data_IF_430021110096
#
_entry.id   IF_430021110096
#
_cell.length_a   1.000
_cell.length_b   1.000
_cell.length_c   1.000
_cell.angle_alpha   90.00
_cell.angle_beta   90.00
_cell.angle_gamma   90.00
#
_symmetry.space_group_name_H-M   'P 1'
#
loop_
_entity.id
_entity.type
_entity.pdbx_description
1 polymer ?
#
# COMPACT_ATOMS: atom_id res chain seq x y z
N UNK A 1 -7.37 -16.92 -9.93
CA UNK A 1 -7.24 -17.16 -7.55
C UNK A 1 -6.34 -15.91 -7.41
N UNK A 2 -5.62 -14.94 -8.19
CA UNK A 2 -4.45 -13.73 -7.61
C UNK A 2 -4.79 -12.86 -8.48
N UNK A 3 -5.78 -11.98 -7.96
CA UNK A 3 -5.70 -10.64 -8.44
C UNK A 3 -5.09 -9.75 -7.34
N UNK A 4 -5.21 -9.88 -6.43
CA UNK A 4 -4.58 -9.50 -4.67
C UNK A 4 -3.15 -9.67 -4.50
N UNK A 5 -2.21 -9.05 -4.67
CA UNK A 5 -0.59 -9.48 -4.75
C UNK A 5 -0.78 -9.14 -3.04
N UNK A 6 0.04 -9.49 -1.76
CA UNK A 6 0.74 -9.14 -0.98
C UNK A 6 1.83 -8.92 -1.11
N UNK A 7 2.43 -7.58 -0.53
CA UNK A 7 3.64 -6.40 -0.63
C UNK A 7 4.37 -7.45 -0.64
N UNK A 8 4.33 -7.94 0.02
CA UNK A 8 5.71 -9.37 0.67
C UNK A 8 6.19 -10.06 -0.29
N UNK A 9 5.49 -10.23 -1.53
CA UNK A 9 5.53 -10.87 -2.92
C UNK A 9 6.08 -10.50 -4.04
N UNK A 10 6.37 -9.23 -3.76
CA UNK A 10 6.48 -8.50 -4.74
C UNK A 10 8.40 -8.56 -4.79
N UNK A 11 8.44 -8.61 -3.75
CA UNK A 11 10.26 -8.85 -3.77
C UNK A 11 10.84 -9.96 -3.79
N UNK A 12 10.18 -11.30 -4.20
CA UNK A 12 10.43 -12.90 -4.93
C UNK A 12 10.35 -12.83 -6.24
N UNK A 13 9.99 -11.97 -6.95
CA UNK A 13 9.90 -11.62 -8.97
C UNK A 13 10.77 -11.16 -9.33
N UNK A 14 12.18 -11.12 -8.22
CA UNK A 14 13.51 -10.21 -9.06
C UNK A 14 13.78 -11.99 -9.89
N UNK A 15 14.04 -11.53 -11.36
CA UNK A 15 15.08 -12.37 -12.21
C UNK A 15 15.46 -14.03 -11.92
N UNK A 16 14.52 -14.78 -12.35
CA UNK A 16 15.04 -15.67 -12.69
C UNK A 16 14.29 -16.98 -13.87
N UNK A 17 14.08 -17.33 -14.89
CA UNK A 17 13.63 -18.17 -15.82
C UNK A 17 12.65 -17.73 -16.34
N UNK A 18 12.62 -17.50 -17.82
CA UNK A 18 12.40 -17.91 -18.93
C UNK A 18 12.75 -16.90 -20.42
N UNK A 19 13.91 -18.27 -20.15
CA UNK A 19 14.56 -18.36 -21.84
C UNK A 19 15.51 -19.68 -21.51
N UNK A 20 15.05 -20.78 -21.75
CA UNK A 20 15.50 -21.95 -22.14
C UNK A 20 14.61 -22.60 -22.62
N UNK A 21 14.91 -23.08 -24.27
CA UNK A 21 14.49 -24.26 -24.64
C UNK A 21 12.82 -24.42 -25.43
N UNK A 22 13.42 -24.12 -27.00
CA UNK A 22 12.84 -24.34 -27.80
C UNK A 22 14.42 -25.22 -28.25
N UNK A 23 14.80 -26.55 -28.38
CA UNK A 23 14.67 -27.20 -29.02
C UNK A 23 15.69 -27.61 -30.39
N UNK A 24 16.50 -28.84 -30.01
CA UNK A 24 17.19 -29.93 -31.40
C UNK A 24 17.73 -30.83 -29.98
N UNK A 25 17.37 -31.99 -31.09
CA UNK A 25 17.08 -32.77 -32.26
C UNK A 25 18.71 -33.06 -32.46
N UNK A 26 19.11 -34.40 -31.68
CA UNK A 26 20.19 -35.57 -31.97
C UNK A 26 19.94 -36.41 -32.70
N UNK A 27 20.43 -36.54 -33.69
CA UNK A 27 20.95 -37.52 -34.99
C UNK A 27 21.61 -37.08 -35.81
N UNK A 28 22.55 -37.69 -35.51
CA UNK A 28 24.08 -38.55 -36.49
C UNK A 28 24.65 -38.01 -37.22
N UNK A 29 26.59 -37.73 -37.21
CA UNK A 29 26.62 -38.21 -38.62
C UNK A 29 27.74 -37.10 -39.37
N UNK A 30 28.76 -37.25 -38.73
CA UNK A 30 30.39 -37.53 -39.87
C UNK A 30 30.44 -35.96 -40.77
N UNK A 31 31.75 -35.86 -40.68
CA UNK A 31 33.04 -35.15 -41.37
C UNK A 31 33.13 -33.32 -42.18
N UNK A 32 33.60 -32.77 -41.30
CA UNK A 32 34.77 -32.51 -42.25
C UNK A 32 34.39 -30.81 -42.83
N UNK A 33 35.27 -30.44 -42.95
CA UNK A 33 35.53 -28.90 -43.48
C UNK A 33 35.15 -27.67 -42.83
N UNK A 34 36.08 -26.86 -42.39
CA UNK A 34 35.38 -25.22 -42.44
C UNK A 34 35.26 -24.36 -43.35
N UNK A 35 34.35 -23.65 -43.33
CA UNK A 35 34.18 -22.25 -43.98
C UNK A 35 34.15 -21.35 -42.99
N UNK A 36 35.02 -20.03 -42.86
CA UNK A 36 34.61 -19.38 -42.25
C UNK A 36 33.27 -18.42 -42.62
N UNK A 37 32.25 -18.82 -41.79
CA UNK A 37 30.61 -18.09 -41.63
C UNK A 37 30.93 -17.24 -40.29
N UNK A 38 30.70 -15.77 -40.96
CA UNK A 38 30.73 -14.69 -40.23
C UNK A 38 29.41 -14.68 -39.59
N UNK A 39 29.13 -14.89 -38.51
CA UNK A 39 27.80 -14.89 -37.64
C UNK A 39 27.55 -13.54 -37.57
N UNK A 40 26.57 -12.74 -38.29
CA UNK A 40 26.52 -11.80 -38.08
C UNK A 40 25.21 -11.59 -36.85
N UNK A 41 26.23 -11.50 -35.78
CA UNK A 41 25.27 -10.77 -34.42
C UNK A 41 24.51 -9.82 -34.83
N UNK A 42 23.23 -9.85 -35.56
CA UNK A 42 22.29 -9.07 -34.91
C UNK A 42 22.04 -8.71 -33.76
N UNK A 43 22.50 -8.15 -33.42
CA UNK A 43 22.38 -7.14 -32.39
C UNK A 43 21.17 -6.87 -32.44
N UNK A 44 20.09 -7.57 -32.09
CA UNK A 44 18.63 -6.89 -31.77
C UNK A 44 18.67 -6.54 -30.36
N UNK A 45 19.01 -4.84 -30.16
CA UNK A 45 18.61 -4.13 -29.15
C UNK A 45 17.39 -3.58 -28.77
N UNK A 46 16.65 -4.79 -28.04
CA UNK A 46 15.85 -4.47 -27.48
C UNK A 46 15.78 -3.54 -26.18
N UNK A 47 15.64 -2.51 -27.15
CA UNK A 47 15.71 -1.00 -25.88
C UNK A 47 14.50 -1.41 -25.28
N UNK A 48 14.93 -2.08 -23.98
CA UNK A 48 13.32 -2.83 -23.05
C UNK A 48 13.49 -1.10 -22.38
N UNK A 49 12.31 -0.53 -23.01
CA UNK A 49 11.66 0.84 -22.23
C UNK A 49 11.20 0.50 -20.70
N UNK A 50 11.77 1.71 -19.77
CA UNK A 50 11.27 1.24 -18.52
C UNK A 50 9.74 1.58 -18.40
N UNK A 51 9.37 0.49 -17.78
CA UNK A 51 7.76 1.06 -17.12
C UNK A 51 7.67 2.07 -16.86
N UNK A 52 6.21 2.81 -17.11
CA UNK A 52 5.94 4.52 -16.97
C UNK A 52 4.99 4.37 -15.79
N UNK A 53 4.93 4.74 -14.55
CA UNK A 53 4.54 4.72 -13.32
C UNK A 53 3.90 5.91 -13.18
N UNK A 54 2.76 6.22 -12.56
CA UNK A 54 1.58 7.32 -12.17
C UNK A 54 1.32 7.25 -10.87
N UNK A 55 2.19 8.22 -10.03
CA UNK A 55 2.52 8.61 -8.50
C UNK A 55 1.40 9.59 -8.04
N UNK A 56 0.39 9.23 -7.06
CA UNK A 56 -0.78 10.49 -7.26
C UNK A 56 -0.25 11.24 -5.77
N UNK A 57 0.79 10.97 -5.25
CA UNK A 57 1.20 11.80 -4.53
C UNK A 57 3.01 12.20 -4.69
N UNK A 58 3.50 13.24 -4.35
CA UNK A 58 4.52 13.43 -3.62
C UNK A 58 5.67 13.52 -2.62
N UNK A 59 4.20 13.13 -1.42
CA UNK A 59 4.79 13.18 0.42
C UNK A 59 4.67 11.61 0.50
N UNK A 60 5.12 10.78 -0.24
CA UNK A 60 5.53 9.15 -0.16
C UNK A 60 7.12 9.41 0.43
N UNK A 61 7.39 8.32 1.43
CA UNK A 61 8.35 8.35 1.80
C UNK A 61 9.64 8.06 0.55
N UNK A 62 10.60 9.42 0.70
CA UNK A 62 11.53 9.03 -0.42
C UNK A 62 12.11 7.62 -0.59
N UNK A 63 12.63 7.22 0.11
CA UNK A 63 13.15 5.51 -0.25
C UNK A 63 12.57 4.59 -0.96
N UNK A 64 11.04 4.92 -0.66
CA UNK A 64 10.06 4.08 -1.53
C UNK A 64 9.97 4.60 -3.31
N UNK A 65 9.68 5.68 -3.30
CA UNK A 65 9.93 6.92 -4.60
C UNK A 65 11.38 6.55 -5.37
N UNK A 66 12.22 6.77 -4.68
CA UNK A 66 13.80 6.46 -5.20
C UNK A 66 14.35 4.91 -6.07
N UNK A 67 13.64 3.85 -5.17
CA UNK A 67 13.45 2.24 -5.43
C UNK A 67 12.93 2.26 -6.34
N UNK A 68 11.51 2.89 -6.32
CA UNK A 68 10.72 2.99 -7.89
C UNK A 68 11.62 3.86 -9.32
N UNK A 69 12.39 4.51 -9.25
CA UNK A 69 13.06 5.71 -10.24
C UNK A 69 14.12 4.56 -10.79
N UNK A 70 14.46 3.71 -9.75
CA UNK A 70 15.60 2.79 -10.13
C UNK A 70 15.65 2.13 -11.37
N UNK A 71 13.91 1.26 -11.64
CA UNK A 71 13.31 0.20 -11.92
C UNK A 71 12.47 1.44 -13.17
N UNK A 72 11.64 2.17 -13.02
CA UNK A 72 10.63 2.73 -13.58
C UNK A 72 10.68 4.23 -13.95
N UNK A 73 10.15 4.90 -15.05
CA UNK A 73 10.01 5.92 -15.49
C UNK A 73 8.64 6.89 -14.52
N UNK A 74 9.17 7.63 -13.88
CA UNK A 74 8.10 8.19 -12.75
C UNK A 74 7.13 9.37 -12.91
N UNK A 75 6.21 9.45 -13.27
CA UNK A 75 4.98 10.68 -13.15
C UNK A 75 4.32 11.09 -12.02
N UNK A 76 4.97 11.98 -11.33
CA UNK A 76 4.52 12.28 -10.04
C UNK A 76 3.48 13.52 -9.98
N UNK A 77 2.55 13.70 -9.15
CA UNK A 77 2.02 14.65 -9.03
C UNK A 77 2.76 15.39 -7.71
N UNK A 78 2.87 16.98 -8.25
CA UNK A 78 3.71 17.91 -7.46
C UNK A 78 2.62 18.77 -6.52
N UNK A 79 1.31 18.47 -6.47
CA UNK A 79 0.82 19.14 -5.74
C UNK A 79 -0.02 19.19 -4.42
N UNK A 80 0.73 19.07 -3.12
CA UNK A 80 -0.13 18.88 -1.60
C UNK A 80 -0.94 18.40 -1.75
N UNK A 81 -2.16 18.19 -2.63
CA UNK A 81 -3.56 18.22 -2.27
C UNK A 81 -3.79 16.93 -3.46
N UNK A 82 -4.78 16.00 -3.02
CA UNK A 82 -5.25 14.91 -3.55
C UNK A 82 -5.38 15.57 -5.00
N UNK A 83 -4.48 14.44 -6.07
CA UNK A 83 -5.20 15.05 -7.61
C UNK A 83 -6.49 15.04 -8.00
N UNK A 84 -6.92 16.14 -8.64
CA UNK A 84 -8.45 16.59 -9.41
C UNK A 84 -8.79 15.56 -10.48
N UNK A 85 -9.50 15.28 -10.54
CA UNK A 85 -10.28 14.34 -11.63
C UNK A 85 -10.09 14.48 -12.27
N UNK A 86 -9.96 15.31 -12.90
CA UNK A 86 -9.85 15.71 -14.56
C UNK A 86 -8.05 15.38 -14.72
N UNK A 87 -7.64 15.88 -13.95
CA UNK A 87 -5.80 15.82 -14.29
C UNK A 87 -5.53 14.46 -13.74
N UNK A 88 -5.97 13.58 -12.86
CA UNK A 88 -5.98 12.15 -12.62
C UNK A 88 -6.12 11.68 -14.37
N UNK A 89 -7.62 11.60 -14.54
CA UNK A 89 -7.91 10.69 -16.12
C UNK A 89 -6.65 11.57 -17.39
N UNK A 90 -6.30 12.64 -17.22
CA UNK A 90 -5.30 13.02 -18.16
C UNK A 90 -3.95 12.18 -18.34
N UNK A 91 -3.44 12.48 -16.71
CA UNK A 91 -2.32 11.62 -16.54
C UNK A 91 -2.05 10.40 -16.72
N UNK A 92 -3.24 9.52 -16.33
CA UNK A 92 -3.63 7.84 -16.08
C UNK A 92 -3.41 7.40 -17.59
N UNK A 93 -3.50 8.14 -18.77
CA UNK A 93 -3.49 7.52 -19.80
C UNK A 93 -2.51 7.21 -20.22
N UNK A 94 -2.25 5.95 -20.93
CA UNK A 94 -1.00 5.23 -21.19
C UNK A 94 0.28 5.06 -20.39
N UNK A 95 -0.44 4.73 -18.97
CA UNK A 95 0.47 4.29 -18.31
C UNK A 95 0.78 2.54 -17.73
N UNK A 96 1.90 2.27 -17.17
CA UNK A 96 1.86 1.11 -16.98
C UNK A 96 1.87 0.84 -15.89
N UNK A 97 2.30 1.26 -14.86
CA UNK A 97 1.05 1.25 -13.09
C UNK A 97 0.68 2.78 -12.90
N UNK A 98 -0.03 2.34 -11.61
CA UNK A 98 -0.58 3.75 -10.85
C UNK A 98 -0.09 2.79 -9.19
N UNK A 99 0.29 3.96 -8.68
CA UNK A 99 0.66 4.28 -6.93
C UNK A 99 -0.20 5.17 -6.39
N UNK A 100 -0.90 4.98 -5.88
CA UNK A 100 -1.82 5.88 -5.18
C UNK A 100 -2.22 5.44 -3.61
N UNK A 101 -3.21 6.34 -3.20
CA UNK A 101 -3.47 6.64 -1.95
C UNK A 101 -4.86 6.25 -1.54
N UNK A 102 -5.57 6.41 -0.74
CA UNK A 102 -6.94 5.97 -0.16
C UNK A 102 -7.92 7.23 -0.54
N UNK A 103 -7.38 8.36 -0.83
CA UNK A 103 -7.85 9.05 -1.49
C UNK A 103 -7.93 9.00 -3.17
N UNK A 104 -7.28 8.05 -3.66
CA UNK A 104 -7.85 7.83 -5.46
C UNK A 104 -8.73 7.18 -5.35
N UNK A 105 -9.96 7.49 -5.96
CA UNK A 105 -10.78 6.50 -6.64
C UNK A 105 -10.78 5.75 -8.05
N UNK A 106 -10.29 4.37 -8.08
CA UNK A 106 -10.04 4.23 -9.09
C UNK A 106 -11.42 3.03 -9.25
N UNK A 107 -12.59 4.03 -10.35
CA UNK A 107 -13.34 3.32 -10.82
C UNK A 107 -13.23 2.56 -12.32
N UNK A 108 -14.12 2.28 -13.04
CA UNK A 108 -14.28 1.92 -14.42
C UNK A 108 -13.78 3.19 -15.45
N UNK A 109 -14.56 3.90 -14.99
CA UNK A 109 -14.49 5.37 -15.93
C UNK A 109 -12.98 5.62 -16.27
N UNK A 110 -12.16 5.52 -15.05
CA UNK A 110 -10.40 5.40 -15.04
C UNK A 110 -9.74 4.86 -15.38
N UNK A 111 -10.09 3.45 -15.02
CA UNK A 111 -9.82 2.01 -15.95
C UNK A 111 -10.02 2.49 -17.46
N UNK A 112 -10.96 3.12 -17.94
CA UNK A 112 -11.35 2.68 -19.52
C UNK A 112 -10.28 4.32 -19.70
N UNK A 113 -9.79 5.02 -19.04
CA UNK A 113 -9.27 6.33 -19.40
C UNK A 113 -7.67 5.68 -19.59
N UNK A 114 -7.32 4.93 -18.65
CA UNK A 114 -5.94 4.12 -18.47
C UNK A 114 -5.22 3.67 -19.41
N UNK A 115 -6.59 3.07 -19.93
CA UNK A 115 -6.13 2.07 -21.63
C UNK A 115 -5.34 0.57 -21.14
N UNK A 116 -5.00 0.16 -22.27
CA UNK A 116 -5.04 -1.24 -21.90
C UNK A 116 -3.35 -1.68 -21.93
N UNK A 117 -2.67 -0.27 -21.42
CA UNK A 117 -1.46 -0.74 -21.18
C UNK A 117 -1.22 -0.61 -19.58
N UNK A 118 -2.15 -0.77 -18.83
CA UNK A 118 -2.51 -0.94 -17.54
C UNK A 118 -2.30 -2.40 -17.04
N UNK A 119 -1.12 -2.55 -16.43
CA UNK A 119 -0.88 -3.79 -15.58
C UNK A 119 -0.91 -4.03 -13.90
N UNK A 120 -0.60 -3.37 -13.13
CA UNK A 120 -0.68 -2.74 -11.92
C UNK A 120 -0.96 -1.68 -11.19
N UNK A 121 -2.04 -2.08 -10.29
CA UNK A 121 -2.28 -0.65 -9.35
C UNK A 121 -1.64 -1.00 -8.19
N UNK A 122 -1.10 -0.31 -7.60
CA UNK A 122 -0.19 -0.54 -6.14
C UNK A 122 -0.80 0.58 -5.15
N UNK A 123 -1.05 0.27 -4.07
CA UNK A 123 -2.14 1.04 -3.06
C UNK A 123 -1.21 1.50 -1.91
N UNK A 124 -0.88 2.43 -1.43
CA UNK A 124 -0.68 2.55 -0.07
C UNK A 124 -1.49 2.47 1.06
N UNK A 125 -2.38 1.54 1.31
CA UNK A 125 -3.21 1.05 2.09
C UNK A 125 -4.08 -0.35 2.35
N UNK A 126 -4.55 -0.13 3.54
CA UNK A 126 -5.27 -1.58 3.87
C UNK A 126 -6.60 -2.02 3.19
N UNK A 127 -7.07 -0.87 3.64
CA UNK A 127 -8.67 -1.38 2.40
C UNK A 127 -8.29 -0.96 1.16
N UNK A 128 -8.93 -1.16 0.16
CA UNK A 128 -8.72 -0.92 -0.74
C UNK A 128 -10.60 -0.77 -2.13
N UNK A 129 -11.26 -0.24 -0.90
CA UNK A 129 -12.55 -0.39 -1.19
C UNK A 129 -13.06 0.53 -2.79
N UNK A 130 -11.70 2.16 -2.34
CA UNK A 130 -12.06 2.95 -3.32
C UNK A 130 -11.31 2.11 -4.78
N UNK A 131 -10.68 1.19 -4.77
CA UNK A 131 -10.56 0.09 -6.12
C UNK A 131 -11.25 -0.30 -6.91
N UNK A 132 -12.13 -0.88 -7.58
CA UNK A 132 -13.26 -1.49 -8.84
C UNK A 132 -12.12 -2.64 -9.29
N UNK A 133 -12.04 -3.65 -7.99
CA UNK A 133 -11.69 -5.10 -8.48
C UNK A 133 -11.87 -5.81 -9.81
N UNK A 134 -13.73 -5.67 -9.13
CA UNK A 134 -14.58 -6.81 -10.71
C UNK A 134 -13.57 -6.12 -11.78
N UNK A 135 -13.74 -4.99 -12.49
CA UNK A 135 -13.16 -4.06 -13.34
C UNK A 135 -11.75 -4.23 -13.40
N UNK A 136 -10.95 -4.20 -12.16
CA UNK A 136 -9.35 -4.61 -12.14
C UNK A 136 -8.92 -6.12 -12.91
N UNK A 137 -9.53 -6.99 -12.20
CA UNK A 137 -9.64 -8.28 -12.78
C UNK A 137 -10.11 -8.97 -14.39
N UNK A 138 -11.81 -8.14 -14.48
CA UNK A 138 -11.36 -8.35 -16.14
C UNK A 138 -10.58 -7.81 -17.29
N UNK A 139 -9.68 -6.80 -16.38
CA UNK A 139 -9.08 -6.20 -17.27
C UNK A 139 -7.19 -7.07 -17.18
N UNK A 140 -7.50 -8.04 -16.41
CA UNK A 140 -6.17 -8.44 -15.91
C UNK A 140 -4.79 -7.69 -14.86
N UNK A 141 -5.60 -6.77 -14.80
CA UNK A 141 -5.13 -5.67 -13.77
C UNK A 141 -4.64 -6.09 -12.27
N UNK A 142 -3.56 -6.64 -11.77
CA UNK A 142 -3.38 -6.71 -10.59
C UNK A 142 -3.01 -5.76 -9.48
N UNK A 143 -3.12 -5.85 -8.76
CA UNK A 143 -3.73 -5.13 -7.28
C UNK A 143 -2.96 -5.18 -6.25
N UNK A 144 -2.18 -4.74 -5.83
CA UNK A 144 -1.07 -4.33 -4.67
C UNK A 144 -1.43 -3.98 -3.58
N UNK A 145 -2.05 -4.11 -2.30
CA UNK A 145 -1.94 -2.97 -1.01
C UNK A 145 -1.06 -3.62 0.08
N UNK A 146 -1.07 -2.84 1.01
CA UNK A 146 -0.11 -3.03 2.47
C UNK A 146 -0.75 -3.61 3.54
N UNK A 147 -1.10 -5.03 3.79
CA UNK A 147 -1.90 -5.34 5.09
C UNK A 147 -0.39 -5.50 5.80
N UNK A 148 -1.44 -5.57 6.98
CA UNK A 148 -0.68 -5.99 8.60
C UNK A 148 -0.20 -4.94 9.13
N UNK A 149 0.37 -4.07 8.29
CA UNK A 149 1.74 -2.72 8.73
C UNK A 149 0.96 -1.61 9.70
N UNK A 150 -0.12 -2.16 10.11
CA UNK A 150 -1.25 -0.98 10.17
C UNK A 150 -1.70 -1.35 11.62
N UNK A 151 -1.61 -2.92 12.14
CA UNK A 151 -2.69 -3.04 13.12
C UNK A 151 -2.20 -2.84 14.55
N UNK A 152 -0.84 -2.89 14.77
CA UNK A 152 -0.06 -1.91 16.03
C UNK A 152 -0.26 -1.08 16.56
N UNK A 153 0.12 0.47 15.13
CA UNK A 153 -0.38 1.51 15.30
C UNK A 153 -1.45 2.23 15.86
N UNK A 154 -2.39 1.26 15.05
CA UNK A 154 -3.70 1.86 15.21
C UNK A 154 -4.44 1.35 16.37
N UNK A 155 -4.44 -0.33 16.73
CA UNK A 155 -4.62 -0.10 18.36
C UNK A 155 -3.92 0.66 19.03
N UNK A 156 -2.91 0.95 19.10
CA UNK A 156 -2.07 1.75 20.20
C UNK A 156 -2.81 3.65 20.43
N UNK A 157 -2.95 3.91 19.18
CA UNK A 157 -3.82 5.05 18.94
C UNK A 157 -5.25 5.27 19.81
N UNK A 158 -6.21 3.74 19.81
CA UNK A 158 -6.89 3.43 20.18
C UNK A 158 -6.77 3.49 21.93
N UNK A 159 -6.09 3.01 22.30
CA UNK A 159 -5.56 2.65 23.46
C UNK A 159 -5.90 4.40 24.43
N UNK A 160 -4.65 4.99 23.35
CA UNK A 160 -4.42 6.75 23.89
C UNK A 160 -5.58 7.24 23.80
N UNK A 161 -6.30 6.93 22.83
CA UNK A 161 -7.93 8.25 22.67
C UNK A 161 -8.61 7.49 24.16
N UNK A 162 -8.51 6.30 24.07
CA UNK A 162 -9.59 5.58 25.19
C UNK A 162 -9.50 6.59 26.36
N UNK A 163 -7.42 6.03 26.94
CA UNK A 163 -7.38 7.21 28.14
C UNK A 163 -7.48 8.20 28.30
N UNK A 164 -7.22 9.05 26.99
CA UNK A 164 -7.37 10.76 27.01
C UNK A 164 -8.61 10.57 27.66
N UNK A 165 -9.76 10.54 26.93
CA UNK A 165 -11.09 10.56 26.71
C UNK A 165 -11.27 10.64 28.67
N UNK A 166 -11.12 9.13 28.68
CA UNK A 166 -11.41 8.67 30.37
C UNK A 166 -11.00 9.54 31.34
N UNK A 167 -9.97 9.94 31.07
CA UNK A 167 -9.23 10.79 32.07
C UNK A 167 -8.76 12.11 31.77
N UNK A 168 -9.53 13.01 30.96
CA UNK A 168 -10.22 14.34 30.53
C UNK A 168 -8.53 14.56 30.01
N UNK A 169 -7.74 13.71 29.54
CA UNK A 169 -6.75 14.60 29.42
C UNK A 169 -6.49 15.97 28.53
N UNK A 170 -6.85 15.89 27.56
CA UNK A 170 -7.49 17.52 26.49
C UNK A 170 -7.70 18.55 27.25
N UNK A 171 -9.02 17.96 28.24
CA UNK A 171 -9.34 19.12 29.20
C UNK A 171 -8.11 19.66 29.92
N UNK A 172 -7.77 18.61 30.84
CA UNK A 172 -6.21 19.01 31.51
C UNK A 172 -5.43 19.52 30.69
N UNK A 173 -4.79 19.27 29.98
CA UNK A 173 -4.17 19.55 29.04
C UNK A 173 -3.94 21.58 29.11
N UNK A 174 -4.89 21.67 28.37
CA UNK A 174 -5.87 23.11 27.99
C UNK A 174 -5.78 24.06 29.67
N UNK A 175 -6.44 23.31 30.55
CA UNK A 175 -6.32 24.08 32.10
C UNK A 175 -5.18 24.06 32.63
N UNK A 176 -3.99 23.22 32.08
CA UNK A 176 -2.65 23.86 32.64
C UNK A 176 -1.97 24.54 31.88
N UNK A 177 -1.97 24.97 30.08
CA UNK A 177 -1.64 26.05 29.91
C UNK A 177 -2.53 27.32 29.52
N UNK A 178 -4.01 27.33 30.10
CA UNK A 178 -4.08 28.60 30.38
C UNK A 178 -4.24 29.12 31.76
N UNK A 179 -3.82 28.32 32.67
CA UNK A 179 -3.46 28.63 34.31
C UNK A 179 -4.82 28.42 35.21
N UNK A 180 -5.85 27.96 34.74
CA UNK A 180 -6.83 27.37 35.28
C UNK A 180 -6.96 26.18 36.26
N UNK A 181 -6.04 25.48 36.17
CA UNK A 181 -5.70 24.54 37.19
C UNK A 181 -4.44 25.50 38.68
N UNK A 182 -5.45 25.13 39.95
CA UNK A 182 -5.04 26.36 40.73
C UNK A 182 -4.05 25.26 41.80
N UNK A 183 -4.86 24.41 42.15
CA UNK A 183 -4.35 23.67 43.26
C UNK A 183 -5.38 21.99 42.88
N UNK A 184 -4.65 21.24 43.77
CA UNK A 184 -5.46 20.19 43.74
C UNK A 184 -6.55 19.98 44.53
N UNK A 185 -7.38 19.51 43.89
CA UNK A 185 -9.15 19.37 44.33
C UNK A 185 -9.82 17.93 44.27
N UNK A 186 -11.03 17.81 45.34
CA UNK A 186 -10.84 16.64 45.61
C UNK A 186 -12.11 15.63 44.14
N UNK A 187 -12.70 17.18 43.54
CA UNK A 187 -13.77 16.55 42.38
C UNK A 187 -13.16 17.14 41.28
N UNK A 188 -12.03 18.22 41.68
CA UNK A 188 -11.39 18.54 39.70
C UNK A 188 -11.17 17.59 38.92
N UNK A 189 -11.90 17.25 37.46
CA UNK A 189 -11.63 16.95 36.72
C UNK A 189 -11.38 14.92 37.10
N UNK A 190 -12.42 14.91 37.75
CA UNK A 190 -12.56 13.38 37.82
C UNK A 190 -12.85 12.84 37.14
N UNK A 191 -12.35 12.21 36.30
CA UNK A 191 -12.70 11.23 35.01
C UNK A 191 -13.01 9.58 35.30
N UNK A 192 -12.83 8.93 34.68
CA UNK A 192 -13.82 7.26 34.57
C UNK A 192 -12.29 6.78 34.92
N UNK A 193 -12.52 5.93 35.28
CA UNK A 193 -11.49 4.05 35.31
C UNK A 193 -12.02 3.19 34.22
N UNK A 194 -10.70 2.48 33.70
CA UNK A 194 -10.99 1.50 32.70
C UNK A 194 -11.14 -0.09 33.91
N UNK A 195 -10.12 0.28 34.87
CA UNK A 195 -10.39 -1.12 36.02
C UNK A 195 -11.53 -1.08 36.25
N UNK A 196 -12.39 -2.12 36.10
CA UNK A 196 -13.59 -2.64 36.60
C UNK A 196 -14.77 -2.13 35.43
N UNK A 197 -14.72 -1.73 34.41
CA UNK A 197 -15.25 -1.22 33.53
C UNK A 197 -15.51 -2.46 32.36
N UNK A 198 -16.85 -2.25 31.55
CA UNK A 198 -16.45 -3.23 30.58
C UNK A 198 -16.45 -2.22 29.47
N UNK A 199 -15.79 -3.00 28.64
CA UNK A 199 -15.01 -2.32 27.19
C UNK A 199 -15.93 -3.06 26.20
N UNK A 200 -16.50 -2.06 25.62
CA UNK A 200 -17.18 -3.03 24.25
C UNK A 200 -16.31 -2.34 22.92
N UNK A 201 -15.70 -3.51 22.04
CA UNK A 201 -15.04 -3.64 20.99
C UNK A 201 -15.99 -4.25 19.29
N UNK A 202 -16.62 -2.91 18.72
CA UNK A 202 -17.74 -3.35 17.60
C UNK A 202 -16.46 -3.91 16.67
N UNK A 203 -16.05 -4.87 16.21
CA UNK A 203 -15.54 -5.40 15.18
C UNK A 203 -14.12 -6.07 15.57
N UNK A 204 -14.65 -7.46 15.54
CA UNK A 204 -12.77 -8.61 16.41
C UNK A 204 -12.25 -8.90 15.37
N UNK A 205 -12.17 -8.39 14.52
CA UNK A 205 -10.86 -8.74 13.54
C UNK A 205 -9.40 -8.63 13.71
N UNK A 206 -8.52 -8.48 13.61
CA UNK A 206 -6.89 -8.05 13.74
C UNK A 206 -6.64 -6.80 14.59
N UNK A 207 -7.00 -5.59 14.35
CA UNK A 207 -7.18 -4.63 15.27
C UNK A 207 -8.42 -4.69 16.55
N UNK A 208 -9.35 -5.18 16.10
CA UNK A 208 -9.90 -5.23 17.62
C UNK A 208 -9.42 -6.85 18.41
N UNK A 209 -8.71 -7.60 17.80
CA UNK A 209 -8.00 -8.46 18.66
C UNK A 209 -6.97 -7.92 19.64
N UNK A 210 -6.11 -6.90 19.02
CA UNK A 210 -4.85 -6.54 19.45
C UNK A 210 -5.04 -5.35 20.41
N UNK A 211 -6.52 -4.83 20.32
CA UNK A 211 -6.50 -3.64 21.51
C UNK A 211 -7.05 -4.41 22.70
N UNK A 212 -7.96 -6.12 22.27
CA UNK A 212 -8.31 -6.68 23.77
C UNK A 212 -7.03 -6.71 24.23
N UNK A 213 -6.29 -7.55 23.92
CA UNK A 213 -5.01 -8.04 24.29
C UNK A 213 -4.04 -7.16 25.15
N UNK A 214 -4.53 -6.13 24.73
CA UNK A 214 -3.27 -4.54 24.86
C UNK A 214 -4.36 -3.95 26.07
N UNK A 215 -5.37 -4.13 26.49
CA UNK A 215 -6.67 -3.76 27.29
C UNK A 215 -6.43 -4.23 28.62
N UNK A 216 -5.78 -6.27 28.60
CA UNK A 216 -5.88 -6.84 29.50
C UNK A 216 -5.10 -6.35 30.86
N UNK A 217 -3.76 -5.64 30.84
CA UNK A 217 -3.12 -4.92 31.64
C UNK A 217 -4.29 -3.78 32.77
N UNK A 218 -4.72 -3.07 31.85
CA UNK A 218 -5.45 -1.98 32.57
C UNK A 218 -7.29 -2.47 34.01
N UNK A 219 -7.02 -4.29 33.78
CA UNK A 219 -8.06 -5.12 34.17
C UNK A 219 -9.72 -4.29 34.38
N UNK A 220 -10.26 -4.38 33.06
CA UNK A 220 -11.60 -4.16 32.93
C UNK A 220 -12.48 -5.07 33.39
N UNK A 221 -13.53 -4.94 34.39
CA UNK A 221 -14.43 -5.88 34.09
C UNK A 221 -14.96 -7.40 33.03
N UNK A 222 -15.18 -6.78 32.07
CA UNK A 222 -15.40 -7.42 30.76
C UNK A 222 -14.68 -6.83 29.60
N UNK A 223 -14.40 -7.43 28.36
CA UNK A 223 -14.37 -6.95 27.00
C UNK A 223 -14.98 -7.64 26.35
N UNK A 224 -16.03 -7.23 25.40
CA UNK A 224 -17.19 -7.88 24.46
C UNK A 224 -16.98 -7.10 23.29
#
# INVERSE_FOLDING_TARGET
MNTILKSSRLLSLSATRLSTLLWCGFSQGSTSSRPSFQIRRNCFNFVTMKPTVYVTRNDYARIGLDLLKEECELTIWDEPSPVPREEFMKNVAGKDAIFCSLNDRIDKELLDQAGPSLKVIGTISVGFDHIDLKQCRERGIRVGYTPEVLTDATAELTIALLLATARRLLEANKEAHTGGWKSWSPMWMCGTSIKNSVVGIVGFGRIGQEIAKRLVPFKPAQIQ
#
